data_IF_666630748930
#
_entry.id   IF_666630748930
#
_cell.length_a   1.000
_cell.length_b   1.000
_cell.length_c   1.000
_cell.angle_alpha   90.00
_cell.angle_beta   90.00
_cell.angle_gamma   90.00
#
_symmetry.space_group_name_H-M   'P 1'
#
loop_
_entity.id
_entity.type
_entity.pdbx_description
1 polymer ?
#
# COMPACT_ATOMS: atom_id res chain seq x y z
N UNK A 1 -15.65 7.20 -2.69
CA UNK A 1 -15.77 7.86 -4.17
C UNK A 1 -14.31 6.95 -4.67
N UNK A 2 -15.22 5.91 -5.45
CA UNK A 2 -14.37 5.10 -6.35
C UNK A 2 -13.72 5.63 -7.29
N UNK A 3 -12.29 5.74 -7.61
CA UNK A 3 -12.00 6.39 -8.44
C UNK A 3 -12.03 5.80 -10.09
N UNK A 4 -11.60 6.15 -11.37
CA UNK A 4 -11.98 5.69 -12.22
C UNK A 4 -10.68 4.98 -12.55
N UNK A 5 -9.52 4.97 -11.63
CA UNK A 5 -8.08 4.56 -11.78
C UNK A 5 -8.35 3.13 -11.12
N UNK A 6 -9.00 2.59 -10.39
CA UNK A 6 -9.94 1.56 -9.51
C UNK A 6 -10.62 0.12 -10.09
N UNK A 7 -10.11 0.07 -11.81
CA UNK A 7 -10.72 -0.66 -12.73
C UNK A 7 -9.63 -1.96 -12.08
N UNK A 8 -11.08 -2.53 -12.19
CA UNK A 8 -10.91 -3.95 -11.75
C UNK A 8 -9.58 -4.23 -10.11
N UNK A 9 -10.15 -3.51 -9.13
CA UNK A 9 -9.53 -3.33 -8.25
C UNK A 9 -7.80 -3.22 -7.99
N UNK A 10 -7.17 -2.73 -8.88
CA UNK A 10 -5.82 -2.49 -9.17
C UNK A 10 -5.60 -0.74 -9.01
N UNK A 11 -4.75 -0.51 -8.30
CA UNK A 11 -4.23 0.71 -7.88
C UNK A 11 -2.95 1.06 -8.91
N UNK A 12 -3.47 1.80 -10.07
CA UNK A 12 -2.14 2.33 -10.90
C UNK A 12 -1.34 3.67 -10.16
N UNK A 13 -1.77 4.13 -9.67
CA UNK A 13 -1.37 5.35 -8.61
C UNK A 13 0.11 5.06 -7.52
N UNK A 14 0.81 5.63 -7.67
CA UNK A 14 2.06 5.78 -6.67
C UNK A 14 1.70 6.26 -5.04
N UNK A 15 1.66 5.24 -4.67
CA UNK A 15 1.38 5.08 -3.18
C UNK A 15 2.97 5.50 -2.61
N UNK A 16 1.99 6.42 -1.55
CA UNK A 16 2.94 7.18 -0.21
C UNK A 16 2.73 6.57 1.15
N UNK A 17 3.38 6.18 2.38
CA UNK A 17 3.58 5.92 3.28
C UNK A 17 2.43 6.81 4.38
N UNK A 18 1.25 6.48 4.71
CA UNK A 18 0.54 7.27 5.22
C UNK A 18 1.19 8.07 6.66
N UNK A 19 2.19 7.60 7.26
CA UNK A 19 2.96 8.34 8.58
C UNK A 19 4.15 8.69 8.00
N UNK A 20 4.72 8.39 7.04
CA UNK A 20 5.91 8.93 6.99
C UNK A 20 6.05 9.99 5.67
N UNK A 21 4.75 9.39 4.91
CA UNK A 21 4.92 10.25 3.59
C UNK A 21 5.90 9.77 2.24
N UNK A 22 6.83 8.79 3.00
CA UNK A 22 7.80 8.50 1.63
C UNK A 22 6.93 7.69 0.59
N UNK A 23 7.49 7.43 -0.83
CA UNK A 23 6.97 7.23 -2.11
C UNK A 23 7.45 5.36 -1.54
N UNK A 24 6.16 4.51 -2.00
CA UNK A 24 6.78 3.42 -2.01
C UNK A 24 7.06 2.79 -3.25
N UNK A 25 7.35 1.86 -3.70
CA UNK A 25 8.08 1.50 -4.92
C UNK A 25 6.92 0.71 -5.49
N UNK A 26 7.26 0.80 -6.41
CA UNK A 26 5.82 0.29 -7.72
C UNK A 26 5.85 -1.22 -7.76
N UNK A 27 7.23 -1.84 -8.07
CA UNK A 27 7.25 -3.29 -7.81
C UNK A 27 6.70 -3.85 -5.96
N UNK A 28 5.66 -3.94 -5.65
CA UNK A 28 5.56 -4.67 -4.54
C UNK A 28 6.69 -5.84 -4.12
N UNK A 29 6.76 -5.90 -3.00
CA UNK A 29 7.22 -7.54 -2.24
C UNK A 29 6.86 -7.64 -0.91
N UNK A 30 5.62 -8.07 -1.11
CA UNK A 30 4.89 -8.74 1.15
C UNK A 30 5.93 -9.37 1.14
N UNK A 31 6.31 -8.76 2.72
CA UNK A 31 6.87 -9.32 3.60
C UNK A 31 6.12 -9.85 4.88
N UNK A 32 4.91 -10.03 4.83
CA UNK A 32 4.11 -10.83 6.06
C UNK A 32 2.32 -11.01 4.83
N UNK A 33 1.48 -11.77 5.26
CA UNK A 33 0.75 -12.54 4.88
C UNK A 33 -0.53 -11.38 5.05
N UNK A 34 -0.58 -10.32 5.63
CA UNK A 34 -1.56 -9.27 5.55
C UNK A 34 -1.36 -8.66 4.41
N UNK A 35 0.05 -7.98 3.58
CA UNK A 35 0.66 -7.69 3.12
C UNK A 35 0.43 -8.79 1.15
N UNK A 36 -0.05 -10.02 1.50
CA UNK A 36 -0.27 -10.94 0.39
C UNK A 36 -1.94 -10.70 0.66
N UNK A 37 -2.67 -10.44 1.32
CA UNK A 37 -3.81 -10.14 1.21
C UNK A 37 -4.41 -9.25 0.93
N UNK A 38 -3.88 -7.75 1.67
CA UNK A 38 -4.41 -6.54 0.99
C UNK A 38 -3.48 -5.87 -0.26
N UNK A 39 -2.31 -6.65 -0.47
CA UNK A 39 -2.22 -6.28 -1.53
C UNK A 39 -0.79 -5.32 -1.62
N UNK A 40 -0.42 -4.79 -0.09
CA UNK A 40 0.41 -3.56 0.15
C UNK A 40 1.56 -3.80 0.14
N UNK A 41 2.23 -2.56 1.42
CA UNK A 41 4.19 -2.48 1.73
C UNK A 41 4.04 -2.17 2.84
N UNK A 42 5.13 -2.86 3.62
CA UNK A 42 5.39 -2.50 4.98
C UNK A 42 6.94 -0.99 4.21
N UNK A 43 6.66 -0.33 5.41
CA UNK A 43 7.12 0.84 4.99
C UNK A 43 8.92 0.93 5.41
N UNK A 44 10.00 0.95 4.53
CA UNK A 44 11.40 1.10 5.32
C UNK A 44 11.71 1.86 6.36
N UNK A 45 10.81 3.11 6.21
CA UNK A 45 11.27 3.99 6.74
C UNK A 45 10.72 3.81 8.35
N UNK A 46 9.08 4.07 8.37
CA UNK A 46 8.64 3.70 9.35
C UNK A 46 7.88 2.36 10.32
N UNK A 47 7.83 1.24 9.66
CA UNK A 47 7.78 -0.13 9.89
C UNK A 47 6.16 -0.41 9.43
N UNK A 48 5.25 1.02 8.91
CA UNK A 48 4.19 0.92 8.96
C UNK A 48 3.85 0.03 7.73
N UNK A 49 2.98 -1.24 8.22
CA UNK A 49 2.19 -1.65 7.24
C UNK A 49 1.35 -0.68 6.59
N UNK A 50 0.68 -0.83 5.46
CA UNK A 50 -0.31 0.03 4.48
C UNK A 50 -0.56 -1.04 3.15
N UNK A 51 -2.27 -0.91 2.83
CA UNK A 51 -2.96 -1.51 1.92
C UNK A 51 -2.16 -1.34 0.52
N UNK A 52 -2.64 -2.17 -0.66
CA UNK A 52 -2.32 -0.97 -1.90
C UNK A 52 -2.99 -0.06 -2.62
N UNK A 53 -3.69 0.67 -1.70
CA UNK A 53 -4.47 2.11 -1.53
C UNK A 53 -3.92 2.88 -0.92
N UNK A 54 -2.71 2.51 0.32
CA UNK A 54 -2.08 3.57 1.29
C UNK A 54 -2.55 3.73 2.27
N UNK A 55 -4.00 3.03 2.32
CA UNK A 55 -4.45 2.97 4.43
C UNK A 55 -3.34 2.10 5.06
N UNK A 56 -3.08 2.31 6.15
CA UNK A 56 -2.27 1.50 6.75
C UNK A 56 -3.64 0.35 7.75
N UNK A 57 -2.42 -1.09 7.28
CA UNK A 57 -3.17 -1.85 8.03
C UNK A 57 -3.12 -1.86 10.16
N UNK A 58 -3.87 -1.39 10.44
CA UNK A 58 -3.94 -1.38 11.63
C UNK A 58 -4.71 -2.37 11.86
N UNK A 59 -4.43 -3.54 12.96
CA UNK A 59 -5.76 -4.84 13.72
C UNK A 59 -5.62 -4.41 14.72
#
# INVERSE_FOLDING_TARGET
>A
MITKEDLFGVNLKRVKCPNCKVKQPIIRKPQTERLLLFGGWTCKKCGCEMDKYGNEISV
#
